data_IF_764952550491
#
_entry.id   IF_764952550491
#
_cell.length_a   1.000
_cell.length_b   1.000
_cell.length_c   1.000
_cell.angle_alpha   90.00
_cell.angle_beta   90.00
_cell.angle_gamma   90.00
#
_symmetry.space_group_name_H-M   'P 1'
#
loop_
_entity.id
_entity.type
_entity.pdbx_description
1 polymer ?
#
# COMPACT_ATOMS: atom_id res chain seq x y z
N UNK A 1 -16.64 -25.49 -8.99
CA UNK A 1 -17.44 -26.79 -9.61
C UNK A 1 -18.88 -26.53 -9.78
N UNK A 2 -19.91 -26.29 -10.72
CA UNK A 2 -21.06 -26.15 -10.88
C UNK A 2 -22.44 -27.22 -10.48
N UNK A 3 -23.01 -26.72 -10.09
CA UNK A 3 -24.49 -27.36 -9.45
C UNK A 3 -25.41 -28.39 -10.47
N UNK A 4 -24.96 -28.04 -11.68
CA UNK A 4 -25.47 -28.92 -12.74
C UNK A 4 -24.58 -30.14 -12.67
N UNK A 5 -23.31 -30.27 -12.29
CA UNK A 5 -22.27 -31.74 -12.53
C UNK A 5 -22.52 -32.30 -11.64
N UNK A 6 -23.76 -31.95 -10.16
CA UNK A 6 -23.74 -32.32 -9.35
C UNK A 6 -25.50 -33.30 -9.87
N UNK A 7 -26.10 -32.65 -10.35
CA UNK A 7 -27.87 -32.86 -11.20
C UNK A 7 -27.48 -33.40 -12.02
N UNK A 8 -26.10 -33.77 -12.80
CA UNK A 8 -26.49 -35.16 -13.54
C UNK A 8 -25.52 -36.64 -12.89
N UNK A 9 -25.41 -36.77 -11.55
CA UNK A 9 -25.16 -38.01 -10.71
C UNK A 9 -26.47 -38.23 -10.29
N UNK A 10 -27.89 -37.34 -10.84
CA UNK A 10 -28.79 -38.34 -9.92
C UNK A 10 -29.89 -39.29 -10.82
N UNK A 11 -29.50 -40.44 -9.96
CA UNK A 11 -30.11 -41.43 -10.66
C UNK A 11 -31.49 -41.66 -11.79
N UNK A 12 -31.01 -42.22 -12.64
CA UNK A 12 -32.59 -42.35 -13.85
C UNK A 12 -33.56 -41.95 -13.13
N UNK A 13 -34.34 -42.92 -12.22
CA UNK A 13 -35.58 -42.76 -11.60
C UNK A 13 -35.69 -41.45 -11.29
N UNK A 14 -35.14 -40.50 -10.69
CA UNK A 14 -35.35 -39.41 -10.14
C UNK A 14 -34.97 -38.25 -11.01
N UNK A 15 -34.10 -38.59 -12.22
CA UNK A 15 -33.78 -37.73 -13.18
C UNK A 15 -34.60 -36.47 -14.00
N UNK A 16 -35.56 -37.22 -14.27
CA UNK A 16 -37.04 -36.50 -14.71
C UNK A 16 -38.13 -36.12 -13.71
N UNK A 17 -38.19 -35.77 -12.67
CA UNK A 17 -38.79 -34.97 -11.72
C UNK A 17 -38.43 -33.89 -10.91
N UNK A 18 -39.22 -32.70 -11.74
CA UNK A 18 -38.82 -31.23 -11.67
C UNK A 18 -38.78 -31.07 -10.52
N UNK A 19 -39.58 -31.53 -9.44
CA UNK A 19 -39.68 -30.99 -7.63
C UNK A 19 -38.42 -31.65 -6.86
N UNK A 20 -37.91 -32.92 -7.59
CA UNK A 20 -36.69 -33.33 -6.53
C UNK A 20 -35.74 -32.77 -7.43
N UNK A 21 -35.32 -32.32 -8.42
CA UNK A 21 -34.16 -31.31 -9.01
C UNK A 21 -34.21 -30.56 -8.16
N UNK A 22 -35.40 -29.64 -8.40
CA UNK A 22 -35.03 -28.13 -7.60
C UNK A 22 -34.88 -28.32 -6.08
N UNK A 23 -35.18 -28.98 -5.12
CA UNK A 23 -35.00 -29.20 -3.93
C UNK A 23 -33.86 -29.67 -4.07
N UNK A 24 -33.34 -30.70 -4.58
CA UNK A 24 -31.51 -31.37 -4.40
C UNK A 24 -30.80 -29.92 -4.77
N UNK A 25 -31.05 -28.99 -5.98
CA UNK A 25 -30.40 -27.84 -6.48
C UNK A 25 -30.15 -27.04 -5.30
N UNK A 26 -31.07 -26.57 -4.36
CA UNK A 26 -31.43 -25.56 -3.45
C UNK A 26 -30.55 -25.96 -2.25
N UNK A 27 -30.36 -27.37 -2.20
CA UNK A 27 -29.85 -28.17 -0.88
C UNK A 27 -28.44 -28.17 -1.12
N UNK A 28 -27.83 -28.09 -2.71
CA UNK A 28 -26.65 -28.21 -2.59
C UNK A 28 -25.67 -27.08 -3.31
N UNK A 29 -26.30 -25.83 -3.53
CA UNK A 29 -26.04 -24.72 -3.93
C UNK A 29 -25.52 -23.93 -3.20
N UNK A 30 -25.65 -23.61 -1.69
CA UNK A 30 -24.75 -22.98 -1.11
C UNK A 30 -23.78 -23.89 -0.14
N UNK A 31 -23.53 -25.23 -0.67
CA UNK A 31 -22.47 -26.08 -0.31
C UNK A 31 -21.63 -25.90 -1.34
N UNK A 32 -21.33 -25.66 -3.20
CA UNK A 32 -20.90 -25.65 -3.53
C UNK A 32 -20.41 -23.59 -4.20
N UNK A 33 -21.28 -23.21 -3.66
CA UNK A 33 -20.65 -21.55 -3.46
C UNK A 33 -19.35 -21.69 -2.29
N UNK A 34 -19.54 -22.36 -1.26
CA UNK A 34 -18.92 -22.42 -0.26
C UNK A 34 -17.25 -23.36 -0.53
N UNK A 35 -17.67 -24.10 -1.47
CA UNK A 35 -16.43 -24.35 -1.99
C UNK A 35 -15.56 -24.16 -3.20
N UNK A 36 -16.42 -23.40 -4.00
CA UNK A 36 -15.94 -22.36 -4.85
C UNK A 36 -15.36 -21.30 -3.99
N UNK A 37 -15.73 -20.67 -2.87
CA UNK A 37 -14.99 -19.77 -2.19
C UNK A 37 -13.88 -19.96 -2.00
N UNK A 38 -13.81 -21.54 -1.11
CA UNK A 38 -12.70 -21.99 -0.41
C UNK A 38 -11.36 -22.59 -1.87
N UNK A 39 -11.97 -22.72 -2.95
CA UNK A 39 -10.77 -23.23 -4.13
C UNK A 39 -10.58 -21.40 -4.43
N UNK A 40 -10.80 -20.95 -4.55
CA UNK A 40 -10.85 -19.05 -4.97
C UNK A 40 -9.66 -18.57 -4.06
N UNK A 41 -9.88 -18.93 -2.51
CA UNK A 41 -8.83 -18.09 -1.32
C UNK A 41 -7.65 -17.80 -1.67
N UNK A 42 -6.89 -19.06 -2.09
CA UNK A 42 -5.72 -18.71 -2.53
C UNK A 42 -5.14 -17.67 -3.16
N UNK A 43 -6.09 -17.88 -4.43
CA UNK A 43 -5.80 -17.02 -5.40
C UNK A 43 -6.24 -15.68 -5.25
N UNK A 44 -7.23 -15.52 -3.95
CA UNK A 44 -7.12 -13.84 -3.72
C UNK A 44 -6.30 -13.18 -2.51
N UNK A 45 -5.09 -14.19 -2.26
CA UNK A 45 -3.92 -13.80 -1.71
C UNK A 45 -2.89 -13.83 -2.54
N UNK A 46 -2.95 -14.32 -3.43
CA UNK A 46 -1.47 -13.86 -4.66
C UNK A 46 -1.49 -12.28 -4.58
N UNK A 47 -0.19 -11.83 -4.35
CA UNK A 47 0.50 -10.57 -4.68
C UNK A 47 -0.41 -9.76 -6.16
N UNK A 48 0.02 -10.56 -7.12
CA UNK A 48 -0.27 -9.85 -8.28
C UNK A 48 -1.86 -9.79 -8.44
N UNK A 49 -2.58 -10.42 -7.90
CA UNK A 49 -4.71 -10.45 -8.24
C UNK A 49 -4.82 -9.79 -6.73
N UNK A 50 -4.13 -9.76 -5.75
CA UNK A 50 -4.73 -9.33 -4.32
C UNK A 50 -5.13 -7.76 -3.94
N UNK A 51 -6.77 -7.64 -4.16
CA UNK A 51 -7.14 -6.30 -3.76
C UNK A 51 -7.72 -5.90 -2.57
N UNK A 52 -7.37 -4.61 -2.20
CA UNK A 52 -8.55 -4.71 -0.84
C UNK A 52 -8.01 -5.14 0.42
N UNK A 53 -8.89 -5.72 1.43
CA UNK A 53 -8.71 -6.51 2.08
C UNK A 53 -7.64 -7.59 2.68
N UNK A 54 -7.63 -8.34 1.11
CA UNK A 54 -6.23 -9.62 1.42
C UNK A 54 -5.10 -8.53 1.04
N UNK A 55 -4.69 -7.62 0.34
CA UNK A 55 -3.66 -6.88 0.11
C UNK A 55 -3.33 -6.43 1.49
N UNK A 56 -4.14 -5.51 2.56
CA UNK A 56 -3.79 -5.07 3.54
C UNK A 56 -3.74 -5.73 4.58
N UNK A 57 -3.86 -7.51 4.71
CA UNK A 57 -3.25 -8.51 5.47
C UNK A 57 -1.76 -9.08 5.09
N UNK A 58 -1.87 -9.35 3.90
CA UNK A 58 -0.83 -9.37 2.94
C UNK A 58 0.59 -8.12 3.56
N UNK A 59 0.21 -6.83 3.44
CA UNK A 59 1.21 -6.08 4.14
C UNK A 59 1.57 -6.08 5.44
N UNK A 60 0.18 -6.24 6.46
CA UNK A 60 0.40 -6.57 7.59
C UNK A 60 1.35 -7.74 7.74
N UNK A 61 1.39 -8.59 7.79
CA UNK A 61 1.88 -9.78 7.66
C UNK A 61 3.43 -9.73 7.35
N UNK A 62 3.81 -9.11 6.17
CA UNK A 62 4.97 -8.97 5.72
C UNK A 62 5.42 -7.87 6.55
N UNK A 63 4.96 -6.85 7.61
CA UNK A 63 5.52 -5.84 7.57
C UNK A 63 5.67 -4.73 7.01
N UNK A 64 4.66 -4.68 5.82
CA UNK A 64 4.92 -3.39 4.84
C UNK A 64 4.10 -2.15 5.42
N UNK A 65 4.23 -0.64 5.12
CA UNK A 65 3.55 0.33 5.79
C UNK A 65 2.59 0.20 4.61
N UNK A 66 1.08 0.89 5.22
CA UNK A 66 -0.14 0.74 4.61
C UNK A 66 -0.03 2.49 4.51
N UNK A 67 0.70 3.21 5.30
CA UNK A 67 0.57 4.46 5.70
C UNK A 67 2.07 5.25 5.99
N UNK A 68 2.01 6.68 5.48
CA UNK A 68 3.77 6.84 4.88
C UNK A 68 3.19 8.35 6.08
N UNK A 69 4.55 8.39 7.09
CA UNK A 69 4.57 9.36 7.82
C UNK A 69 4.78 10.75 7.32
N UNK A 70 4.29 11.93 8.01
CA UNK A 70 4.92 12.99 8.07
C UNK A 70 4.55 13.47 6.54
N UNK A 71 3.76 12.86 5.16
CA UNK A 71 3.83 14.00 4.75
C UNK A 71 2.78 15.09 4.25
N UNK A 72 1.95 14.74 4.74
CA UNK A 72 0.30 16.22 4.13
C UNK A 72 0.65 17.21 5.28
N UNK A 73 0.61 18.19 5.14
CA UNK A 73 0.57 19.34 6.11
C UNK A 73 -0.69 19.52 6.98
N UNK A 74 -0.83 19.51 7.83
CA UNK A 74 -1.90 19.60 8.96
C UNK A 74 -2.24 21.53 8.58
N UNK A 75 -3.42 21.86 8.14
CA UNK A 75 -4.27 22.96 8.55
C UNK A 75 -4.64 23.73 9.25
N UNK A 76 -2.96 24.41 9.85
CA UNK A 76 -2.81 25.30 10.91
C UNK A 76 -3.22 26.97 10.71
N UNK A 77 -3.48 27.50 11.74
CA UNK A 77 -2.81 29.41 11.41
C UNK A 77 -1.72 29.35 11.49
N UNK A 78 -1.55 30.04 10.08
CA UNK A 78 -0.17 30.63 9.63
C UNK A 78 0.04 31.99 8.97
N UNK A 79 1.62 32.17 8.58
CA UNK A 79 1.57 33.48 7.53
C UNK A 79 1.78 32.86 6.29
N UNK A 80 1.02 33.44 5.32
CA UNK A 80 1.28 33.66 4.00
C UNK A 80 3.05 32.63 3.26
N UNK A 81 3.39 31.98 2.75
CA UNK A 81 4.58 31.38 2.64
C UNK A 81 4.52 29.77 3.63
N UNK A 82 3.56 29.52 4.34
CA UNK A 82 3.65 28.16 5.03
C UNK A 82 2.60 27.37 4.28
N UNK A 83 3.21 25.99 4.39
CA UNK A 83 2.43 25.13 3.54
C UNK A 83 0.90 24.43 4.09
N UNK A 84 -0.04 25.00 3.27
CA UNK A 84 -1.62 24.82 3.85
C UNK A 84 -2.12 25.58 5.18
N UNK A 85 -1.43 26.77 5.26
CA UNK A 85 -1.56 27.35 6.63
C UNK A 85 -2.88 28.21 6.24
N UNK A 86 -3.76 28.17 6.97
CA UNK A 86 -5.03 28.74 7.19
C UNK A 86 -4.63 30.34 7.75
N UNK A 87 -5.69 31.12 6.85
CA UNK A 87 -5.81 32.85 7.27
C UNK A 87 -6.62 32.55 8.82
N UNK A 88 -6.61 34.07 9.21
CA UNK A 88 -7.43 34.01 10.66
C UNK A 88 -8.93 34.07 9.96
N UNK A 89 -10.01 33.58 11.39
CA UNK A 89 -10.89 33.44 10.61
C UNK A 89 -11.94 34.47 10.93
N UNK A 90 -13.21 34.13 10.05
CA UNK A 90 -13.95 35.14 9.84
C UNK A 90 -15.11 35.17 10.52
N UNK A 91 -15.61 36.74 10.56
CA UNK A 91 -17.03 36.42 11.79
C UNK A 91 -18.42 36.02 11.29
N UNK A 92 -18.28 36.39 9.58
CA UNK A 92 -19.55 35.86 9.18
C UNK A 92 -19.38 34.63 8.18
N UNK A 93 -18.27 33.86 8.23
CA UNK A 93 -18.27 32.64 8.21
C UNK A 93 -17.43 31.50 8.51
N UNK A 94 -17.66 30.18 9.60
CA UNK A 94 -17.12 29.73 10.44
C UNK A 94 -15.98 28.49 10.04
N UNK A 95 -16.02 28.30 8.34
CA UNK A 95 -15.81 27.53 7.49
C UNK A 95 -14.33 28.05 7.58
N UNK A 96 -13.92 29.41 7.82
CA UNK A 96 -12.28 30.21 7.06
C UNK A 96 -11.94 30.14 8.56
N UNK A 97 -10.45 29.90 8.30
CA UNK A 97 -9.64 29.93 9.57
C UNK A 97 -9.28 29.02 10.20
N UNK A 98 -8.14 29.08 10.61
CA UNK A 98 -6.87 27.95 10.81
C UNK A 98 -7.17 27.93 12.52
N UNK A 99 -7.17 27.04 13.47
CA UNK A 99 -6.49 26.17 15.00
C UNK A 99 -4.88 26.89 15.02
N UNK A 100 -4.86 27.18 16.28
CA UNK A 100 -3.40 27.61 17.02
C UNK A 100 -2.76 25.87 17.31
N UNK A 101 -1.84 25.70 16.59
CA UNK A 101 -1.02 24.39 16.93
C UNK A 101 -1.10 24.78 18.08
N UNK A 102 -1.23 23.52 19.09
CA UNK A 102 -0.84 23.21 20.22
C UNK A 102 0.07 22.41 20.18
N UNK A 103 1.49 22.93 21.89
CA UNK A 103 2.07 22.18 21.64
C UNK A 103 2.32 20.34 21.77
N UNK A 104 2.72 19.67 20.97
CA UNK A 104 3.13 18.56 21.39
C UNK A 104 2.32 17.46 19.78
N UNK A 105 1.30 18.23 19.52
CA UNK A 105 0.93 18.22 17.89
C UNK A 105 1.70 17.95 16.89
N UNK A 106 1.67 17.04 16.04
CA UNK A 106 2.86 17.21 14.37
C UNK A 106 2.22 18.15 13.67
N UNK A 107 3.29 18.89 12.89
CA UNK A 107 2.71 19.64 12.24
C UNK A 107 2.50 19.22 10.74
N UNK A 108 2.61 17.79 10.40
CA UNK A 108 2.27 16.92 9.12
C UNK A 108 1.39 15.87 9.94
N UNK A 109 0.47 14.89 9.11
CA UNK A 109 -0.22 13.62 9.40
C UNK A 109 0.33 12.75 8.28
N UNK A 110 0.11 11.58 8.28
CA UNK A 110 0.55 10.36 7.34
C UNK A 110 -0.48 10.11 6.42
N UNK A 111 -0.26 9.89 5.59
CA UNK A 111 -1.00 9.59 3.93
C UNK A 111 -0.81 7.85 3.95
N UNK A 112 -2.53 7.67 3.81
CA UNK A 112 -2.32 6.36 3.05
C UNK A 112 -1.70 6.29 1.74
N UNK A 113 -1.06 4.63 1.79
CA UNK A 113 -0.95 4.67 0.10
C UNK A 113 -1.81 4.25 -0.70
N UNK A 114 -1.92 4.51 -1.55
CA UNK A 114 -3.18 4.29 -3.05
C UNK A 114 -3.25 2.72 -3.01
N UNK A 115 -4.11 2.05 -3.51
CA UNK A 115 -4.40 0.46 -3.80
C UNK A 115 -3.46 0.39 -4.72
N UNK A 116 -3.52 0.82 -5.82
CA UNK A 116 -2.54 0.80 -7.43
C UNK A 116 -0.97 0.40 -6.79
N UNK A 117 -0.49 1.20 -5.26
CA UNK A 117 1.09 1.02 -5.49
C UNK A 117 1.45 0.35 -4.19
N UNK A 118 0.54 0.03 -3.82
CA UNK A 118 0.15 -0.59 -2.59
C UNK A 118 1.33 -2.35 -2.60
N UNK A 119 0.59 -2.98 -4.14
CA UNK A 119 1.38 -4.58 -4.23
C UNK A 119 2.65 -4.23 -4.21
N UNK A 120 3.40 -2.83 -4.91
CA UNK A 120 4.49 -2.85 -4.99
C UNK A 120 5.40 -2.11 -3.77
N UNK A 121 5.08 -1.96 -2.95
CA UNK A 121 5.01 -1.52 -1.38
C UNK A 121 5.70 -2.93 -0.55
N UNK A 122 4.38 -3.77 -1.01
CA UNK A 122 4.25 -4.98 -0.24
C UNK A 122 5.98 -5.80 -0.91
N UNK A 123 5.99 -5.95 -2.15
CA UNK A 123 6.99 -6.50 -2.98
C UNK A 123 8.50 -6.26 -2.42
N UNK A 124 8.75 -4.86 -2.39
CA UNK A 124 9.83 -4.15 -1.88
C UNK A 124 9.75 -4.25 -0.39
N UNK A 125 8.95 -4.72 0.49
CA UNK A 125 9.09 -4.98 1.63
C UNK A 125 9.69 -6.42 1.75
N UNK A 126 9.28 -7.14 1.16
CA UNK A 126 9.15 -8.95 0.88
C UNK A 126 10.83 -8.15 0.71
N UNK A 127 11.33 -7.83 -0.61
CA UNK A 127 13.10 -8.02 -0.97
C UNK A 127 13.65 -7.54 0.04
N UNK A 128 13.46 -6.31 0.94
CA UNK A 128 14.23 -5.63 2.03
C UNK A 128 14.58 -6.56 3.29
N UNK A 129 13.34 -7.33 3.58
CA UNK A 129 13.51 -8.39 4.75
C UNK A 129 14.34 -9.93 4.25
N UNK A 130 14.54 -9.63 2.92
CA UNK A 130 15.75 -10.71 2.40
C UNK A 130 17.05 -10.29 2.06
N UNK A 131 17.57 -8.69 1.95
CA UNK A 131 18.41 -8.45 1.36
C UNK A 131 19.51 -8.43 2.05
N UNK A 132 20.56 -8.36 1.48
CA UNK A 132 21.78 -8.69 1.84
C UNK A 132 22.87 -7.02 2.22
N UNK A 133 21.87 -6.19 1.75
CA UNK A 133 22.52 -4.26 1.71
C UNK A 133 23.33 -3.91 0.98
N UNK A 134 23.33 -5.05 -0.20
CA UNK A 134 24.16 -4.58 -1.46
C UNK A 134 23.29 -3.24 -2.25
N UNK A 135 24.33 -2.60 -2.81
CA UNK A 135 24.19 -1.72 -3.66
C UNK A 135 22.88 -1.76 -4.75
N UNK A 136 23.36 -3.29 -5.39
CA UNK A 136 22.19 -3.75 -6.36
C UNK A 136 20.82 -4.21 -5.94
N UNK A 137 20.26 -4.49 -4.94
CA UNK A 137 19.51 -4.68 -4.06
C UNK A 137 18.78 -3.95 -3.77
N UNK A 138 19.72 -2.79 -3.02
CA UNK A 138 18.77 -1.43 -2.90
C UNK A 138 18.17 -0.88 -3.60
N UNK A 139 18.93 -0.93 -5.22
CA UNK A 139 18.23 -0.66 -6.91
C UNK A 139 17.04 -1.05 -6.77
N UNK A 140 17.28 -2.50 -7.39
CA UNK A 140 15.32 -3.30 -7.54
C UNK A 140 14.88 -2.99 -6.65
N UNK A 141 14.80 -2.64 -5.19
CA UNK A 141 14.00 -2.08 -4.23
C UNK A 141 13.12 -1.04 -4.70
N UNK A 142 14.29 0.40 -4.38
CA UNK A 142 13.96 1.24 -5.01
C UNK A 142 13.16 1.29 -6.07
N UNK A 143 13.68 0.89 -7.20
CA UNK A 143 12.91 0.51 -8.64
C UNK A 143 11.11 0.54 -8.40
N UNK A 144 10.99 0.02 -7.71
CA UNK A 144 9.52 -0.69 -7.65
C UNK A 144 8.47 0.13 -6.30
N UNK A 145 9.89 1.15 -5.72
CA UNK A 145 8.93 2.41 -5.07
C UNK A 145 8.42 3.34 -5.76
N UNK A 146 9.50 3.84 -6.94
CA UNK A 146 9.46 4.87 -7.85
C UNK A 146 8.90 4.97 -9.13
N UNK A 147 8.14 5.20 -9.98
CA UNK A 147 8.29 5.06 -11.49
C UNK A 147 9.16 6.13 -11.97
N UNK A 148 9.74 7.22 -10.89
CA UNK A 148 10.53 8.32 -11.69
C UNK A 148 12.32 7.32 -11.83
N UNK A 149 13.33 7.80 -12.75
CA UNK A 149 14.62 7.68 -12.71
C UNK A 149 14.90 8.22 -11.30
N UNK A 150 15.69 7.26 -10.82
CA UNK A 150 16.75 7.73 -9.92
C UNK A 150 18.16 7.21 -10.37
N UNK A 151 18.53 8.19 -9.30
CA UNK A 151 20.48 7.26 -9.38
C UNK A 151 21.03 6.84 -7.80
N UNK A 152 21.64 6.24 -7.38
CA UNK A 152 22.34 5.80 -6.46
C UNK A 152 23.53 6.18 -6.30
N UNK A 153 24.53 6.49 -5.35
CA UNK A 153 25.89 6.70 -5.08
C UNK A 153 26.11 6.40 -3.98
N UNK A 154 26.89 5.93 -3.67
CA UNK A 154 27.59 5.05 -2.57
C UNK A 154 28.91 6.34 -2.66
N UNK A 155 29.38 6.93 -1.69
CA UNK A 155 29.91 7.94 -0.98
C UNK A 155 31.50 7.25 -0.71
N UNK A 156 31.06 6.19 0.03
CA UNK A 156 32.03 5.39 0.84
C UNK A 156 32.77 5.97 1.81
N UNK A 157 31.43 6.97 2.49
CA UNK A 157 32.11 7.56 3.84
C UNK A 157 31.23 7.36 4.87
N UNK A 158 30.67 5.80 4.58
CA UNK A 158 29.03 5.02 5.02
C UNK A 158 28.51 6.55 4.77
N UNK A 159 28.01 7.00 3.89
CA UNK A 159 26.75 7.38 3.01
C UNK A 159 26.58 7.42 2.00
N UNK A 160 25.30 6.65 1.70
CA UNK A 160 24.71 6.44 0.15
C UNK A 160 23.87 7.73 -0.34
N UNK A 161 23.90 8.09 -1.06
CA UNK A 161 22.84 9.35 -1.67
C UNK A 161 22.29 9.12 -2.48
N UNK A 162 20.68 8.97 -2.76
CA UNK A 162 19.83 9.09 -3.51
C UNK A 162 19.51 10.40 -3.88
N UNK A 163 19.25 10.24 -5.35
CA UNK A 163 18.82 11.60 -6.00
C UNK A 163 17.83 11.00 -7.09
N UNK A 164 16.81 11.92 -6.77
CA UNK A 164 15.51 11.76 -8.07
C UNK A 164 16.05 12.56 -9.14
N UNK A 165 16.11 12.07 -10.85
CA UNK A 165 16.59 12.56 -11.76
C UNK A 165 15.44 13.30 -12.72
N UNK A 166 13.98 13.41 -12.11
CA UNK A 166 12.52 14.38 -12.19
C UNK A 166 12.13 14.60 -11.35
N UNK A 167 10.54 15.74 -11.43
CA UNK A 167 9.60 15.44 -10.71
C UNK A 167 8.62 14.24 -9.75
N UNK A 168 8.91 13.96 -8.67
CA UNK A 168 8.49 12.99 -7.63
C UNK A 168 7.71 13.67 -6.58
N UNK A 169 6.48 12.33 -6.30
CA UNK A 169 5.60 12.95 -5.35
C UNK A 169 6.42 12.72 -4.16
N UNK A 170 6.10 13.47 -2.87
CA UNK A 170 6.29 13.52 -1.21
C UNK A 170 6.43 12.22 -1.04
N UNK A 171 5.52 10.96 -1.33
CA UNK A 171 5.25 10.38 -0.97
C UNK A 171 6.43 8.82 -1.32
N UNK A 172 7.02 8.88 -2.64
CA UNK A 172 7.64 8.43 -3.17
C UNK A 172 9.30 8.33 -2.21
N UNK A 173 9.52 9.82 -1.82
CA UNK A 173 10.68 10.06 -1.39
C UNK A 173 10.53 9.34 0.18
N UNK A 174 9.19 9.73 0.86
CA UNK A 174 9.73 8.79 2.43
C UNK A 174 9.35 7.50 2.07
N UNK A 175 8.58 6.50 0.99
CA UNK A 175 8.51 5.62 0.98
C UNK A 175 9.96 4.79 1.05
N UNK A 176 11.08 5.39 -0.18
CA UNK A 176 12.54 5.23 -0.15
C UNK A 176 12.89 5.20 1.21
N UNK A 177 12.82 6.46 1.87
CA UNK A 177 13.31 6.09 3.50
C UNK A 177 13.23 5.35 4.51
N UNK A 178 11.76 5.19 4.64
CA UNK A 178 10.91 4.07 5.00
C UNK A 178 11.32 2.25 4.50
N UNK A 179 11.55 2.29 3.41
CA UNK A 179 12.10 0.94 2.43
C UNK A 179 13.50 0.81 1.89
N UNK A 180 14.26 1.97 2.42
CA UNK A 180 15.59 1.59 1.98
C UNK A 180 16.63 0.61 2.86
N UNK A 181 17.63 -0.43 2.38
CA UNK A 181 17.89 -1.17 2.64
C UNK A 181 19.48 -0.49 3.21
N UNK A 182 19.50 -0.25 4.34
CA UNK A 182 20.64 0.14 5.53
C UNK A 182 21.56 -0.66 6.27
N UNK A 183 22.70 -1.20 5.39
CA UNK A 183 23.10 -1.39 6.65
C UNK A 183 23.65 -0.42 7.96
N UNK A 184 24.19 -1.49 9.13
CA UNK A 184 24.36 -1.08 10.66
C UNK A 184 25.43 0.24 10.32
N UNK A 185 25.11 1.71 10.48
CA UNK A 185 26.18 2.82 10.15
C UNK A 185 25.96 3.55 9.52
N UNK A 186 25.37 3.14 8.30
CA UNK A 186 25.14 3.93 6.78
C UNK A 186 23.90 4.59 6.86
N UNK A 187 24.21 5.56 6.63
CA UNK A 187 23.10 7.20 6.76
C UNK A 187 22.72 7.44 5.31
N UNK A 188 21.37 7.66 4.09
CA UNK A 188 20.71 7.75 3.73
C UNK A 188 20.44 9.13 3.53
N UNK A 189 21.01 10.05 2.70
CA UNK A 189 20.90 11.42 2.12
C UNK A 189 20.38 11.18 0.60
N UNK A 190 19.41 12.50 1.09
CA UNK A 190 18.77 12.84 -0.07
C UNK A 190 19.58 13.88 -0.99
N UNK A 191 19.55 13.99 -2.16
CA UNK A 191 20.71 15.24 -2.68
C UNK A 191 19.79 16.88 -2.81
N UNK A 192 18.32 16.58 -2.79
CA UNK A 192 17.44 17.77 -2.47
C UNK A 192 17.41 18.22 -0.79
N UNK A 193 17.70 17.62 -0.27
CA UNK A 193 18.29 17.66 1.12
C UNK A 193 19.20 18.64 1.58
N UNK A 194 20.36 18.30 0.82
CA UNK A 194 21.73 19.10 0.92
C UNK A 194 22.06 20.31 0.04
N UNK A 195 21.22 20.82 -1.10
CA UNK A 195 21.02 22.21 -1.77
C UNK A 195 20.38 22.77 -1.05
N UNK A 196 19.47 23.02 0.20
CA UNK A 196 18.12 23.71 0.54
C UNK A 196 19.04 24.60 2.03
#
# INVERSE_FOLDING_TARGET
>A
MQTDDYLNLIINEHRSKPNFNKTVKVSIEPIIDCMNVLQSMNEKFDLDTASGDQLNILAEWVGAPTVVPDIVPLPFFGFEGQPESLTFGETDDPDIGGFWRESGVSSYRGQSIPPQKLPSVVKAKILLNNCDCTLDEAFEICKLLTDVPFKLKDNRDMTVTFEFLAEFQPIDKELVRLLFPLPSGVELIFSDEVDG
#
